data_IF_242828279872
#
_entry.id   IF_242828279872
#
_cell.length_a   1.000
_cell.length_b   1.000
_cell.length_c   1.000
_cell.angle_alpha   90.00
_cell.angle_beta   90.00
_cell.angle_gamma   90.00
#
_symmetry.space_group_name_H-M   'P 1'
#
loop_
_entity.id
_entity.type
_entity.pdbx_description
1 polymer ?
#
# COMPACT_ATOMS: atom_id res chain seq x y z
N UNK A 1 -9.18 -2.74 12.63
CA UNK A 1 -9.52 -3.19 11.17
C UNK A 1 -9.04 -2.52 10.22
N UNK A 2 -8.85 -2.18 9.01
CA UNK A 2 -8.27 -1.85 7.44
C UNK A 2 -8.42 -2.72 6.64
N UNK A 3 -8.46 -2.02 5.97
CA UNK A 3 -8.66 -2.38 4.33
C UNK A 3 -7.86 -3.16 3.26
N UNK A 4 -7.78 -4.01 2.69
CA UNK A 4 -6.63 -4.59 1.69
C UNK A 4 -6.90 -3.64 0.58
N UNK A 5 -5.85 -3.03 0.06
CA UNK A 5 -6.09 -2.26 -1.33
C UNK A 5 -5.32 -3.13 -2.25
N UNK A 6 -3.85 -3.43 -1.85
CA UNK A 6 -3.25 -4.72 -3.02
C UNK A 6 -3.51 -6.25 -2.66
N UNK A 7 -3.19 -7.16 -3.30
CA UNK A 7 -2.95 -8.34 -3.60
C UNK A 7 -1.72 -8.99 -3.72
N UNK A 8 -1.27 -10.21 -3.26
CA UNK A 8 -0.51 -10.98 -4.51
C UNK A 8 -0.71 -10.76 -5.80
N UNK A 9 0.26 -10.32 -6.45
CA UNK A 9 0.60 -10.53 -7.97
C UNK A 9 0.47 -9.03 -8.11
N UNK A 10 -0.47 -8.32 -7.75
CA UNK A 10 -0.83 -6.54 -8.40
C UNK A 10 0.66 -5.69 -8.21
N UNK A 11 0.93 -5.18 -9.30
CA UNK A 11 2.10 -4.07 -9.15
C UNK A 11 1.96 -3.18 -8.13
N UNK A 12 2.83 -2.68 -7.59
CA UNK A 12 3.31 -1.07 -6.58
C UNK A 12 4.78 -0.47 -7.00
N UNK A 13 4.16 0.84 -7.12
CA UNK A 13 4.85 1.74 -6.97
C UNK A 13 4.65 3.07 -6.46
N UNK A 14 5.48 3.54 -5.94
CA UNK A 14 5.24 5.03 -5.34
C UNK A 14 5.47 5.68 -6.27
N UNK A 15 4.95 7.43 -6.46
CA UNK A 15 5.12 8.38 -7.83
C UNK A 15 5.03 9.40 -6.63
N UNK A 16 6.56 10.47 -6.63
CA UNK A 16 6.34 11.34 -6.26
C UNK A 16 5.66 12.47 -6.65
N UNK A 17 5.17 13.49 -6.60
CA UNK A 17 4.14 14.40 -6.81
C UNK A 17 4.91 15.77 -6.85
N UNK A 18 4.24 16.45 -7.75
CA UNK A 18 4.46 18.27 -7.56
C UNK A 18 4.94 18.66 -6.61
N UNK A 19 4.05 18.13 -5.24
CA UNK A 19 3.66 18.93 -4.14
C UNK A 19 5.00 18.04 -3.45
N UNK A 20 5.62 17.31 -3.83
CA UNK A 20 6.82 16.60 -2.76
C UNK A 20 5.88 15.57 -2.29
N UNK A 21 4.70 14.90 -2.23
CA UNK A 21 4.07 13.68 -1.27
C UNK A 21 4.02 12.78 -2.28
N UNK A 22 4.32 11.30 -2.12
CA UNK A 22 4.45 10.18 -3.03
C UNK A 22 2.64 9.49 -2.56
N UNK A 23 2.53 9.44 -4.31
CA UNK A 23 1.15 8.05 -4.26
C UNK A 23 1.58 6.94 -4.30
N UNK A 24 0.79 6.16 -4.04
CA UNK A 24 0.76 4.18 -3.99
C UNK A 24 0.27 4.25 -5.40
N UNK A 25 0.43 3.60 -6.23
CA UNK A 25 0.27 3.30 -7.36
C UNK A 25 -0.13 1.70 -7.35
N UNK A 26 -1.43 0.95 -7.77
CA UNK A 26 -1.81 0.00 -7.57
C UNK A 26 -1.69 -0.43 -9.20
N UNK A 27 -1.11 -1.68 -9.72
CA UNK A 27 -2.02 -1.95 -11.33
C UNK A 27 -1.99 -0.29 -12.27
N UNK A 28 -0.94 0.61 -11.58
CA UNK A 28 -0.92 1.89 -13.34
C UNK A 28 -2.44 2.76 -12.14
N UNK A 29 -2.90 2.86 -10.96
CA UNK A 29 -3.89 3.11 -11.08
C UNK A 29 -3.43 3.79 -9.48
N UNK A 30 -3.68 5.21 -8.83
CA UNK A 30 -3.51 5.59 -7.69
C UNK A 30 -5.05 5.36 -6.92
N UNK A 31 -4.08 4.32 -5.82
CA UNK A 31 -5.63 4.12 -5.13
C UNK A 31 -5.94 4.92 -4.36
N UNK A 32 -7.58 4.91 -4.09
CA UNK A 32 -8.04 6.29 -3.09
C UNK A 32 -9.03 5.14 -1.81
N UNK A 33 -8.81 6.00 -0.91
CA UNK A 33 -10.17 6.06 -0.01
C UNK A 33 -11.31 5.78 0.15
N UNK A 34 -11.99 5.33 1.30
CA UNK A 34 -13.37 5.30 1.09
C UNK A 34 -14.21 6.67 0.67
N UNK A 35 -13.63 8.05 0.51
CA UNK A 35 -14.16 9.46 0.08
C UNK A 35 -13.38 9.76 -1.17
N UNK A 36 -13.20 9.34 -1.93
CA UNK A 36 -12.45 9.13 -3.29
C UNK A 36 -11.24 9.83 -3.49
N UNK A 37 -10.21 9.77 -1.96
CA UNK A 37 -9.30 10.57 -1.95
C UNK A 37 -8.23 9.65 -2.52
N UNK A 38 -7.22 10.47 -2.98
CA UNK A 38 -5.72 9.31 -2.95
C UNK A 38 -4.47 8.99 -1.76
N UNK A 39 -4.11 8.02 -1.19
CA UNK A 39 -3.16 8.02 -0.85
C UNK A 39 -2.13 9.06 -1.07
N UNK A 40 -1.80 10.26 0.01
CA UNK A 40 -0.69 10.93 -0.15
C UNK A 40 0.02 10.74 1.04
N UNK A 41 0.99 10.10 0.48
CA UNK A 41 2.45 10.12 1.56
C UNK A 41 3.40 10.94 1.65
N UNK A 42 3.94 11.65 2.73
CA UNK A 42 5.09 12.66 2.94
C UNK A 42 6.12 11.39 2.92
N UNK A 43 7.15 12.08 2.42
CA UNK A 43 8.26 11.06 2.39
C UNK A 43 8.57 10.52 3.32
N UNK A 44 8.92 11.14 4.75
CA UNK A 44 8.91 10.67 6.03
C UNK A 44 7.92 8.94 5.97
N UNK A 45 6.94 9.03 5.73
CA UNK A 45 5.99 7.79 5.33
C UNK A 45 6.28 6.92 4.55
N UNK A 46 6.40 7.68 3.12
CA UNK A 46 6.49 6.84 2.04
C UNK A 46 8.03 5.98 1.99
N UNK A 47 8.31 6.27 2.83
CA UNK A 47 9.94 5.40 2.92
C UNK A 47 10.17 3.83 3.15
N UNK A 48 8.77 3.10 4.05
CA UNK A 48 8.68 1.67 4.26
C UNK A 48 8.29 0.69 2.84
N UNK A 49 7.08 1.92 2.73
CA UNK A 49 6.63 0.84 1.14
C UNK A 49 7.99 1.28 -0.04
N UNK A 50 8.27 2.62 -0.12
CA UNK A 50 9.37 2.72 -0.75
C UNK A 50 10.67 1.39 -1.12
N UNK A 51 11.00 1.40 0.43
CA UNK A 51 11.70 0.18 0.68
C UNK A 51 11.82 -1.02 -0.39
N UNK A 52 10.32 -1.71 0.32
CA UNK A 52 9.26 -2.76 -0.28
C UNK A 52 9.56 -2.63 -2.09
N UNK A 53 8.83 -1.61 -2.34
CA UNK A 53 8.42 -1.27 -3.83
C UNK A 53 9.58 -1.51 -4.80
N UNK A 54 10.58 -1.25 -4.10
CA UNK A 54 12.01 -1.28 -4.61
C UNK A 54 12.52 -2.27 -5.02
N UNK A 55 12.72 -3.23 -3.61
CA UNK A 55 13.01 -4.47 -3.72
C UNK A 55 11.94 -5.62 -4.52
N UNK A 56 11.00 -5.18 -4.71
CA UNK A 56 10.00 -5.52 -5.82
C UNK A 56 10.01 -5.40 -7.27
N UNK A 57 10.72 -4.52 -7.75
CA UNK A 57 10.80 -3.74 -8.71
C UNK A 57 11.95 -4.67 -9.23
N UNK A 58 12.94 -4.88 -8.54
CA UNK A 58 14.19 -5.79 -8.78
C UNK A 58 13.64 -7.52 -9.13
N UNK A 59 13.27 -7.43 -7.69
CA UNK A 59 13.02 -9.20 -7.66
C UNK A 59 11.84 -9.51 -8.14
N UNK A 60 10.69 -9.09 -8.41
CA UNK A 60 9.60 -9.48 -8.85
C UNK A 60 8.76 -9.13 -9.61
N UNK A 61 9.96 -8.10 -10.51
CA UNK A 61 9.12 -7.01 -11.64
C UNK A 61 7.71 -5.99 -10.98
N UNK A 62 8.21 -5.51 -9.52
CA UNK A 62 6.94 -4.59 -9.23
C UNK A 62 5.87 -5.19 -8.42
N UNK A 63 5.86 -6.71 -8.81
CA UNK A 63 4.89 -7.43 -7.98
C UNK A 63 4.58 -8.23 -6.44
N UNK A 64 3.41 -7.55 -6.19
CA UNK A 64 3.59 -8.15 -4.62
C UNK A 64 4.02 -9.66 -4.43
N UNK A 65 4.83 -10.33 -3.52
CA UNK A 65 4.93 -11.34 -3.77
C UNK A 65 3.64 -12.23 -3.16
N UNK A 66 4.03 -13.78 -3.10
CA UNK A 66 3.00 -14.47 -2.60
C UNK A 66 2.64 -14.23 -1.03
N UNK A 67 1.41 -14.35 -0.80
CA UNK A 67 1.34 -14.25 0.54
C UNK A 67 1.48 -12.86 1.48
N UNK A 68 1.52 -11.88 0.74
CA UNK A 68 1.73 -10.41 1.26
C UNK A 68 0.50 -9.28 0.62
N UNK A 69 0.27 -9.01 2.05
CA UNK A 69 -0.65 -8.25 1.25
C UNK A 69 -0.41 -6.35 1.89
N UNK A 70 -1.00 -5.47 0.84
CA UNK A 70 -0.84 -4.60 1.06
C UNK A 70 -2.34 -3.66 1.85
N UNK A 71 -1.99 -2.93 3.46
CA UNK A 71 -3.32 -2.96 4.12
C UNK A 71 -2.99 -1.57 4.53
N UNK A 72 -3.97 -1.24 4.37
CA UNK A 72 -4.07 0.75 4.22
C UNK A 72 -5.39 0.85 5.50
N UNK A 73 -5.16 1.85 6.41
CA UNK A 73 -6.35 2.82 6.88
C UNK A 73 -7.06 3.46 6.28
N UNK A 74 -8.23 3.70 6.67
CA UNK A 74 -9.01 4.80 5.63
C UNK A 74 -8.12 6.32 5.55
N UNK A 75 -7.65 6.95 6.36
CA UNK A 75 -7.08 8.11 6.45
C UNK A 75 -5.54 8.03 5.14
N UNK A 76 -5.82 9.00 4.36
CA UNK A 76 -5.12 9.01 3.04
C UNK A 76 -3.62 9.10 3.42
N UNK A 77 -3.01 9.94 4.71
CA UNK A 77 -1.75 10.54 5.05
C UNK A 77 -1.14 8.69 5.58
N UNK A 78 -2.07 7.78 5.95
CA UNK A 78 -1.56 6.81 6.58
C UNK A 78 -1.62 6.65 8.25
N UNK A 79 -1.61 5.58 8.89
CA UNK A 79 -2.25 5.60 9.84
C UNK A 79 -1.30 4.49 10.80
N UNK A 80 -1.67 3.58 12.03
CA UNK A 80 -0.96 2.31 12.45
C UNK A 80 -1.23 1.50 10.99
N UNK A 81 -0.56 0.98 9.80
CA UNK A 81 -0.96 0.09 8.88
C UNK A 81 0.59 -0.03 7.74
N UNK A 82 0.38 -0.74 6.97
CA UNK A 82 1.30 -0.76 5.90
C UNK A 82 2.39 0.13 5.30
N UNK A 83 2.09 1.39 5.67
CA UNK A 83 2.60 2.75 5.91
C UNK A 83 4.04 2.91 6.60
N UNK A 84 3.88 2.07 7.92
CA UNK A 84 4.62 2.31 8.42
C UNK A 84 5.45 0.40 9.01
N UNK A 85 4.98 -0.64 8.42
CA UNK A 85 4.99 -1.81 9.23
C UNK A 85 5.66 -2.74 7.50
N UNK A 86 4.74 -1.95 6.71
CA UNK A 86 5.27 -2.81 5.57
C UNK A 86 4.14 -3.52 4.90
N UNK A 87 4.42 -4.76 3.84
CA UNK A 87 3.04 -5.65 3.69
C UNK A 87 2.89 -6.49 4.73
N UNK A 88 1.96 -7.36 4.39
CA UNK A 88 1.20 -8.23 5.74
C UNK A 88 1.09 -9.83 5.22
N UNK A 89 1.51 -10.42 6.08
CA UNK A 89 1.54 -11.95 5.86
C UNK A 89 0.18 -12.32 5.94
N UNK A 90 -0.44 -13.22 4.83
CA UNK A 90 -1.74 -13.94 4.84
C UNK A 90 -1.77 -14.18 6.69
N UNK A 91 -1.39 -15.33 6.91
CA UNK A 91 -1.21 -15.42 8.75
C UNK A 91 -1.89 -14.46 9.61
N UNK A 92 -0.64 -13.27 9.34
CA UNK A 92 -1.13 -12.24 10.39
C UNK A 92 -3.02 -11.65 9.93
N UNK A 93 -3.56 -12.23 9.16
CA UNK A 93 -4.82 -11.75 8.78
C UNK A 93 -5.93 -13.15 9.49
N UNK A 94 -6.23 -12.94 10.48
CA UNK A 94 -7.14 -13.48 11.57
C UNK A 94 -8.73 -13.60 11.11
N UNK A 95 -9.11 -12.51 10.05
CA UNK A 95 -10.48 -12.71 9.69
C UNK A 95 -10.55 -11.08 9.18
N UNK A 96 -12.37 -11.45 8.13
CA UNK A 96 -12.68 -10.76 7.20
C UNK A 96 -13.69 -9.69 7.79
N UNK A 97 -14.20 -8.38 8.21
CA UNK A 97 -15.40 -8.04 8.41
C UNK A 97 -16.34 -8.11 7.33
N UNK A 98 -17.51 -8.66 7.46
CA UNK A 98 -18.52 -8.64 6.66
C UNK A 98 -19.62 -7.82 7.10
N UNK A 99 -19.91 -6.76 6.36
CA UNK A 99 -21.20 -5.78 6.80
C UNK A 99 -22.33 -6.18 5.73
N UNK A 100 -22.99 -5.83 6.86
CA UNK A 100 -24.16 -5.73 6.16
C UNK A 100 -24.56 -5.02 5.14
#
# INVERSE_FOLDING_TARGET
VKFIRAVPGDTIILEEQEDGNFYIIINGKSILNSEEEPYSLTFAKSRMINLYAQEYKEKYNSKIPDNLYLVLGNQTSGTQDSTQFGLVERENIVGKVIGE
#
